data_IF_553792903833
#
_entry.id   IF_553792903833
#
_cell.length_a   1.000
_cell.length_b   1.000
_cell.length_c   1.000
_cell.angle_alpha   90.00
_cell.angle_beta   90.00
_cell.angle_gamma   90.00
#
_symmetry.space_group_name_H-M   'P 1'
#
loop_
_entity.id
_entity.type
_entity.pdbx_description
1 polymer ?
#
# COMPACT_ATOMS: atom_id res chain seq x y z
N UNK A 1 -16.91 16.58 12.24
CA UNK A 1 -17.61 15.30 13.27
C UNK A 1 -17.78 14.55 12.31
N UNK A 2 -17.12 13.28 12.04
CA UNK A 2 -17.36 12.35 10.71
C UNK A 2 -18.79 11.38 11.30
N UNK A 3 -19.99 11.69 10.43
CA UNK A 3 -21.34 10.74 10.39
C UNK A 3 -20.55 9.35 9.63
N UNK A 4 -20.44 8.48 10.46
CA UNK A 4 -20.53 7.08 10.07
C UNK A 4 -22.24 6.68 9.88
N UNK A 5 -22.45 6.33 8.92
CA UNK A 5 -23.63 6.26 8.20
C UNK A 5 -24.27 4.36 9.23
N UNK A 6 -25.28 4.71 9.58
CA UNK A 6 -25.75 3.12 10.45
C UNK A 6 -26.76 2.42 8.84
N UNK A 7 -26.98 1.01 8.62
CA UNK A 7 -27.57 0.13 7.69
C UNK A 7 -28.16 -0.66 8.63
N UNK A 8 -29.30 -0.37 8.01
CA UNK A 8 -29.88 -1.37 8.36
C UNK A 8 -30.15 -3.43 7.28
N UNK A 9 -30.13 -4.38 7.72
CA UNK A 9 -30.49 -5.63 7.25
C UNK A 9 -31.52 -6.23 7.74
N UNK A 10 -31.96 -6.83 6.71
CA UNK A 10 -33.23 -7.85 7.11
C UNK A 10 -32.64 -9.26 6.88
N UNK A 11 -32.67 -9.87 7.89
CA UNK A 11 -32.12 -11.26 8.41
C UNK A 11 -33.41 -12.26 8.71
N UNK A 12 -32.86 -13.65 8.31
CA UNK A 12 -34.39 -14.47 8.78
C UNK A 12 -34.55 -14.11 10.02
N UNK A 13 -33.84 -13.66 11.25
CA UNK A 13 -34.16 -13.56 12.41
C UNK A 13 -34.36 -11.71 12.71
N UNK A 14 -34.98 -11.49 11.63
CA UNK A 14 -35.25 -9.54 12.18
C UNK A 14 -34.12 -8.63 11.68
N UNK A 15 -34.63 -7.70 11.82
CA UNK A 15 -33.52 -6.37 11.40
C UNK A 15 -32.51 -6.09 12.48
N UNK A 16 -31.58 -5.97 11.45
CA UNK A 16 -30.08 -5.67 12.92
C UNK A 16 -29.55 -4.53 12.26
N UNK A 17 -29.27 -3.47 13.00
CA UNK A 17 -28.88 -2.53 12.70
C UNK A 17 -27.28 -2.48 12.77
N UNK A 18 -25.97 -2.04 11.92
CA UNK A 18 -24.85 -2.13 12.26
C UNK A 18 -24.50 -0.78 11.43
N UNK A 19 -22.96 -0.23 12.40
CA UNK A 19 -22.07 1.11 11.28
C UNK A 19 -22.40 0.55 9.96
N UNK A 20 -21.51 0.87 8.92
CA UNK A 20 -21.04 1.04 8.15
C UNK A 20 -19.34 0.29 7.85
N UNK A 21 -19.02 0.29 9.06
CA UNK A 21 -17.50 0.13 9.08
C UNK A 21 -17.80 -1.86 9.42
N UNK A 22 -18.51 -1.78 10.45
CA UNK A 22 -18.74 -3.39 10.97
C UNK A 22 -19.59 -3.88 9.69
N UNK A 23 -20.37 -3.08 8.59
CA UNK A 23 -21.13 -4.14 7.81
C UNK A 23 -20.32 -4.66 6.52
N UNK A 24 -19.36 -3.69 6.66
CA UNK A 24 -18.50 -4.32 5.78
C UNK A 24 -17.01 -5.08 6.54
N UNK A 25 -17.10 -4.95 7.32
CA UNK A 25 -16.13 -5.76 8.14
C UNK A 25 -16.58 -7.43 8.19
N UNK A 26 -18.07 -7.89 8.44
CA UNK A 26 -18.27 -8.79 7.65
C UNK A 26 -18.28 -9.89 6.76
N UNK A 27 -18.11 -8.85 5.26
CA UNK A 27 -17.50 -8.92 3.95
C UNK A 27 -16.20 -8.71 4.24
N UNK A 28 -15.08 -8.99 5.25
CA UNK A 28 -13.74 -9.15 5.10
C UNK A 28 -13.11 -7.81 4.62
N UNK A 29 -13.76 -6.45 4.52
CA UNK A 29 -13.40 -5.38 3.98
C UNK A 29 -12.80 -4.32 5.37
N UNK A 30 -11.05 -4.07 5.45
CA UNK A 30 -11.04 -2.95 6.06
C UNK A 30 -10.66 -1.77 5.45
N UNK A 31 -10.65 -0.78 6.14
CA UNK A 31 -10.42 0.42 5.16
C UNK A 31 -9.48 1.37 6.40
N UNK A 32 -8.34 2.18 5.32
CA UNK A 32 -7.55 3.15 6.02
C UNK A 32 -7.59 4.32 5.51
N UNK A 33 -8.24 5.13 5.72
CA UNK A 33 -9.22 6.30 5.32
C UNK A 33 -8.17 7.18 5.86
N UNK A 34 -7.34 7.49 6.44
CA UNK A 34 -6.37 9.01 7.33
C UNK A 34 -5.18 8.29 7.82
N UNK A 35 -4.55 9.16 8.27
CA UNK A 35 -3.25 9.48 8.73
C UNK A 35 -3.36 7.62 9.55
N UNK A 36 -1.84 7.44 9.34
CA UNK A 36 -1.31 6.42 10.20
C UNK A 36 -0.95 6.61 11.38
N UNK A 37 -1.67 6.02 12.12
CA UNK A 37 -1.26 6.43 13.68
C UNK A 37 -1.50 5.21 14.87
N UNK A 38 -1.10 5.03 15.94
CA UNK A 38 -1.51 4.45 17.05
C UNK A 38 -2.47 3.67 17.23
N UNK A 39 -3.82 4.61 16.60
CA UNK A 39 -5.54 4.10 17.19
C UNK A 39 -5.59 3.50 15.79
N UNK A 40 -5.56 4.56 15.16
CA UNK A 40 -5.46 3.37 13.61
C UNK A 40 -5.02 2.26 13.55
N UNK A 41 -3.67 2.10 13.59
CA UNK A 41 -2.67 0.15 13.69
C UNK A 41 -3.56 -0.10 14.34
N UNK A 42 -3.72 0.30 16.03
CA UNK A 42 -4.50 -1.02 16.74
C UNK A 42 -6.06 -1.02 15.96
N UNK A 43 -6.82 -0.43 15.73
CA UNK A 43 -8.09 -0.79 15.12
C UNK A 43 -8.25 -2.08 13.80
N UNK A 44 -6.95 -1.46 13.06
CA UNK A 44 -6.78 -2.63 11.88
C UNK A 44 -5.78 -4.08 12.37
N UNK A 45 -5.51 -3.44 13.03
CA UNK A 45 -4.64 -5.21 13.18
C UNK A 45 -5.58 -5.79 14.46
N UNK A 46 -6.70 -5.00 14.83
CA UNK A 46 -7.81 -6.09 15.66
C UNK A 46 -8.36 -6.73 14.62
N UNK A 47 -8.83 -6.01 14.01
CA UNK A 47 -9.65 -6.24 12.56
C UNK A 47 -8.62 -7.03 11.78
N UNK A 48 -7.69 -7.32 11.35
CA UNK A 48 -7.23 -8.23 10.84
C UNK A 48 -7.10 -9.56 11.34
N UNK A 49 -6.66 -9.62 12.98
CA UNK A 49 -6.82 -10.84 13.25
C UNK A 49 -8.08 -11.59 13.62
N UNK A 50 -9.30 -10.50 14.41
CA UNK A 50 -10.16 -11.20 14.28
C UNK A 50 -10.80 -11.93 13.05
N UNK A 51 -10.41 -11.46 11.78
CA UNK A 51 -10.57 -11.90 10.18
C UNK A 51 -9.99 -13.20 10.13
N UNK A 52 -9.03 -13.59 10.50
CA UNK A 52 -7.94 -14.95 10.80
C UNK A 52 -8.64 -15.53 11.48
N UNK A 53 -9.42 -14.95 12.66
CA UNK A 53 -9.93 -16.02 13.78
C UNK A 53 -11.36 -16.82 13.31
N UNK A 54 -11.84 -15.71 12.44
CA UNK A 54 -13.04 -16.04 11.49
C UNK A 54 -12.94 -17.50 10.31
N UNK A 55 -12.08 -17.06 9.47
CA UNK A 55 -11.59 -17.78 8.52
C UNK A 55 -10.29 -17.54 7.64
N UNK A 56 -9.30 -18.37 8.30
CA UNK A 56 -8.19 -18.28 7.69
C UNK A 56 -7.78 -18.57 6.42
N UNK A 57 -8.54 -19.24 5.46
CA UNK A 57 -8.54 -19.64 4.18
C UNK A 57 -9.15 -18.16 3.58
N UNK A 58 -10.05 -17.81 3.60
CA UNK A 58 -10.25 -16.50 3.18
C UNK A 58 -9.81 -15.03 3.05
N UNK A 59 -9.60 -14.73 1.53
CA UNK A 59 -8.80 -13.38 1.50
C UNK A 59 -9.44 -12.18 2.39
N UNK A 60 -8.29 -11.23 2.63
CA UNK A 60 -9.20 -10.00 3.35
C UNK A 60 -8.50 -8.78 3.01
N UNK A 61 -9.29 -7.93 2.14
CA UNK A 61 -9.08 -6.66 1.42
C UNK A 61 -9.42 -5.60 2.04
N UNK A 62 -7.99 -4.88 2.11
CA UNK A 62 -7.36 -3.97 2.49
C UNK A 62 -7.58 -2.39 1.72
N UNK A 63 -8.33 -2.27 1.84
CA UNK A 63 -8.79 -0.68 1.36
C UNK A 63 -7.88 0.74 2.03
N UNK A 64 -6.79 1.26 0.87
CA UNK A 64 -5.78 2.17 1.45
C UNK A 64 -6.09 3.57 0.56
N UNK A 65 -6.68 4.50 1.41
CA UNK A 65 -6.93 5.87 0.95
C UNK A 65 -6.01 7.09 2.16
N UNK A 66 -4.42 6.83 1.62
CA UNK A 66 -3.89 7.67 3.10
C UNK A 66 -2.81 8.52 2.51
N UNK A 67 -2.44 9.41 3.52
CA UNK A 67 -1.16 10.07 3.43
C UNK A 67 0.00 9.79 4.16
N UNK A 68 -0.13 7.97 4.71
CA UNK A 68 0.73 8.05 5.23
C UNK A 68 0.97 7.80 7.05
N UNK A 69 1.55 7.98 7.48
CA UNK A 69 2.16 8.80 9.08
C UNK A 69 3.25 8.12 9.82
N UNK A 70 2.87 7.27 11.06
CA UNK A 70 4.03 6.98 12.01
C UNK A 70 4.40 5.70 11.72
N UNK A 71 5.67 5.94 11.29
CA UNK A 71 6.67 4.61 11.03
C UNK A 71 6.49 3.15 11.64
N UNK A 72 6.13 3.66 13.16
CA UNK A 72 6.11 2.31 14.11
C UNK A 72 4.68 1.78 14.28
N UNK A 73 3.95 2.20 14.05
CA UNK A 73 2.31 2.21 13.70
C UNK A 73 1.92 1.18 12.15
N UNK A 74 2.45 1.88 11.45
CA UNK A 74 2.62 1.16 10.25
C UNK A 74 3.26 -0.56 9.76
N UNK A 75 4.49 -0.23 10.75
CA UNK A 75 5.22 -1.66 11.19
C UNK A 75 4.37 -2.20 11.80
N UNK A 76 3.28 -1.90 13.19
CA UNK A 76 2.17 -3.38 13.30
C UNK A 76 1.15 -3.43 12.63
N UNK A 77 0.53 -2.73 11.69
CA UNK A 77 0.02 -3.39 10.93
C UNK A 77 0.66 -4.10 9.75
N UNK A 78 1.62 -4.22 9.31
CA UNK A 78 2.53 -4.55 8.30
C UNK A 78 2.86 -5.87 9.01
N UNK A 79 3.60 -6.24 10.13
CA UNK A 79 3.74 -7.57 10.92
C UNK A 79 2.70 -8.08 11.17
N UNK A 80 1.67 -7.10 11.30
CA UNK A 80 0.49 -8.42 11.36
C UNK A 80 -0.36 -8.74 10.27
N UNK A 81 -0.42 -7.98 9.16
CA UNK A 81 -0.57 -8.50 7.70
C UNK A 81 0.16 -9.79 7.08
N UNK A 82 2.01 -9.62 7.21
CA UNK A 82 2.83 -10.86 7.05
C UNK A 82 2.75 -11.98 8.39
N UNK A 83 1.98 -11.66 9.38
CA UNK A 83 2.20 -13.07 10.36
C UNK A 83 0.73 -13.97 10.38
N UNK A 84 -0.27 -13.40 9.59
CA UNK A 84 -1.74 -14.27 9.67
C UNK A 84 -1.80 -14.63 8.35
N UNK A 85 -2.17 -15.58 8.39
CA UNK A 85 -2.46 -16.96 7.08
C UNK A 85 -3.40 -16.45 6.23
N UNK A 86 -4.39 -15.25 6.42
CA UNK A 86 -4.91 -14.86 5.28
C UNK A 86 -4.42 -14.04 4.28
N UNK A 87 -4.58 -14.20 2.69
CA UNK A 87 -4.05 -13.48 1.87
C UNK A 87 -4.99 -12.28 2.00
N UNK A 88 -3.71 -10.98 2.14
CA UNK A 88 -4.13 -9.48 2.28
C UNK A 88 -4.24 -9.04 0.91
N UNK A 89 -5.25 -8.66 0.05
CA UNK A 89 -5.30 -7.99 -0.59
C UNK A 89 -5.48 -6.36 -0.92
N UNK A 90 -4.84 -5.56 -1.01
CA UNK A 90 -4.22 -4.27 -1.23
C UNK A 90 -5.12 -3.66 -1.99
N UNK A 91 -5.90 -2.37 -2.06
CA UNK A 91 -6.27 -1.86 -3.26
C UNK A 91 -5.77 -0.30 -2.86
N UNK A 92 -5.02 0.65 -3.34
CA UNK A 92 -5.20 1.77 -3.33
C UNK A 92 -6.91 2.93 -4.18
N UNK A 93 -7.10 3.53 -3.13
CA UNK A 93 -8.06 4.74 -3.83
C UNK A 93 -7.55 5.84 -3.40
N UNK A 94 -7.93 6.66 -4.15
CA UNK A 94 -7.66 8.05 -3.84
C UNK A 94 -5.87 7.98 -4.25
N UNK A 95 -5.39 7.99 -2.72
CA UNK A 95 -4.01 7.98 -2.70
C UNK A 95 -3.28 6.74 -1.61
N UNK A 96 -2.58 6.79 -1.59
CA UNK A 96 -1.11 5.78 -0.61
C UNK A 96 -0.04 6.61 -0.45
N UNK A 97 -0.04 7.31 0.28
CA UNK A 97 1.47 8.26 0.47
C UNK A 97 2.21 7.34 1.98
N UNK A 98 3.74 7.09 1.44
CA UNK A 98 4.39 7.23 2.35
C UNK A 98 4.35 5.63 3.53
N UNK A 99 4.02 5.62 4.33
CA UNK A 99 3.94 4.18 5.30
C UNK A 99 2.38 4.15 4.57
N UNK A 100 1.64 4.85 4.02
CA UNK A 100 0.29 3.85 3.14
C UNK A 100 1.03 3.50 2.16
N UNK A 101 1.68 3.65 1.34
CA UNK A 101 2.20 3.09 -0.34
C UNK A 101 3.49 1.68 0.08
N UNK A 102 4.41 1.97 1.26
CA UNK A 102 4.95 0.82 2.24
C UNK A 102 3.57 0.09 2.68
N UNK A 103 1.92 0.15 3.17
CA UNK A 103 1.11 -0.85 3.46
C UNK A 103 0.78 -1.34 1.95
N UNK A 104 0.31 -0.62 1.14
CA UNK A 104 0.14 -0.91 -0.11
C UNK A 104 0.87 -2.15 -0.93
N UNK A 105 2.38 -1.76 -0.97
CA UNK A 105 3.15 -3.25 -1.38
C UNK A 105 3.39 -4.08 -0.37
N UNK A 106 2.63 -4.05 0.63
CA UNK A 106 2.92 -5.26 1.82
C UNK A 106 2.22 -6.14 1.79
N UNK A 107 0.73 -5.92 0.67
CA UNK A 107 -0.12 -7.00 0.18
C UNK A 107 0.25 -8.09 -0.62
N UNK A 108 -0.73 -9.21 -0.35
CA UNK A 108 0.15 -10.67 -0.70
C UNK A 108 0.32 -10.52 -2.33
N UNK A 109 1.47 -10.63 -2.61
CA UNK A 109 2.14 -10.73 -4.36
C UNK A 109 1.14 -11.73 -4.78
N UNK A 110 0.57 -10.61 -5.98
CA UNK A 110 -0.41 -11.07 -7.23
C UNK A 110 -1.53 -10.06 -6.75
N UNK A 111 -1.93 -9.96 -5.46
CA UNK A 111 -3.09 -9.70 -5.07
C UNK A 111 -3.16 -8.23 -4.57
N UNK A 112 -2.07 -7.07 -5.27
CA UNK A 112 -1.71 -5.86 -5.04
C UNK A 112 -2.24 -4.77 -6.47
N UNK A 113 -3.55 -4.10 -5.44
CA UNK A 113 -3.96 -3.20 -6.65
C UNK A 113 -4.16 -1.94 -6.38
N UNK A 114 -4.07 -1.04 -7.72
CA UNK A 114 -4.86 0.46 -7.62
C UNK A 114 -5.82 0.62 -8.23
N UNK A 115 -6.82 1.63 -7.92
CA UNK A 115 -7.70 2.01 -9.03
C UNK A 115 -7.33 3.39 -9.96
N UNK A 116 -7.85 3.21 -11.64
CA UNK A 116 -7.17 3.61 -12.15
C UNK A 116 -6.61 5.39 -12.08
N UNK A 117 -7.04 6.28 -11.01
CA UNK A 117 -7.21 7.65 -10.63
C UNK A 117 -6.70 7.92 -9.64
N UNK A 118 -5.68 6.63 -9.03
CA UNK A 118 -5.05 6.31 -7.87
C UNK A 118 -3.59 6.79 -7.86
N UNK A 119 -2.92 7.90 -7.17
CA UNK A 119 -1.34 7.96 -6.93
C UNK A 119 -0.96 7.08 -5.63
N UNK A 120 0.15 6.64 -6.00
CA UNK A 120 1.27 6.10 -4.98
C UNK A 120 2.09 7.03 -4.64
N UNK A 121 2.76 7.98 -3.37
CA UNK A 121 3.91 8.46 -3.21
C UNK A 121 4.62 7.51 -2.53
N UNK A 122 6.41 7.47 -2.70
CA UNK A 122 7.00 6.89 -2.02
C UNK A 122 8.29 8.34 -1.74
N UNK A 123 8.62 8.03 -0.34
CA UNK A 123 9.66 8.42 0.30
C UNK A 123 10.40 7.96 1.75
N UNK A 124 11.48 9.17 1.62
CA UNK A 124 12.25 8.43 3.18
C UNK A 124 11.88 8.63 4.26
N UNK A 125 11.79 8.15 5.50
CA UNK A 125 11.10 8.58 6.27
C UNK A 125 11.87 9.80 7.26
N UNK A 126 10.85 10.80 7.66
CA UNK A 126 10.98 11.92 7.96
C UNK A 126 11.60 11.57 9.79
N UNK A 127 12.27 12.62 10.23
CA UNK A 127 12.25 12.34 11.39
C UNK A 127 13.64 14.22 11.81
N UNK A 128 13.25 13.91 13.50
CA UNK A 128 14.36 15.33 13.65
C UNK A 128 14.26 14.78 15.07
N UNK A 129 15.60 15.24 15.20
CA UNK A 129 15.66 15.06 17.06
C UNK A 129 16.48 16.89 17.15
N UNK A 130 15.85 17.00 19.10
CA UNK A 130 16.50 18.25 19.67
C UNK A 130 16.72 17.90 21.64
N UNK A 131 17.90 18.44 21.68
CA UNK A 131 18.33 18.13 22.53
C UNK A 131 19.73 18.08 22.87
N UNK A 132 21.11 17.01 23.61
CA UNK A 132 22.28 17.04 23.77
C UNK A 132 22.44 16.13 22.99
N UNK A 133 24.01 16.58 21.93
CA UNK A 133 24.70 16.09 21.32
C UNK A 133 24.24 14.44 21.04
N UNK A 134 24.74 13.48 21.92
CA UNK A 134 24.37 12.16 22.54
C UNK A 134 23.10 11.67 21.64
N UNK A 135 21.96 12.53 22.32
CA UNK A 135 21.09 12.18 22.27
C UNK A 135 20.23 12.15 20.35
N UNK A 136 20.99 13.22 20.02
CA UNK A 136 20.84 13.71 18.48
C UNK A 136 21.09 12.60 17.54
N UNK A 137 22.31 12.46 18.33
CA UNK A 137 23.33 11.16 17.45
C UNK A 137 22.42 9.90 17.87
N UNK A 138 22.17 9.22 18.66
CA UNK A 138 20.98 8.65 18.85
C UNK A 138 19.31 8.36 18.17
N UNK A 139 19.06 9.51 17.95
CA UNK A 139 17.70 9.47 17.27
C UNK A 139 18.27 9.60 15.78
N UNK A 140 19.57 10.46 15.25
CA UNK A 140 19.72 10.20 13.76
C UNK A 140 20.24 8.50 13.30
N UNK A 141 21.17 7.95 14.45
CA UNK A 141 21.19 6.38 14.34
C UNK A 141 19.86 5.53 13.70
N UNK A 142 19.17 6.10 14.75
CA UNK A 142 17.92 5.38 14.72
C UNK A 142 16.97 5.38 13.16
N UNK A 143 17.02 6.64 13.12
CA UNK A 143 15.83 6.87 11.66
C UNK A 143 17.13 6.72 10.37
N UNK A 144 17.97 6.20 10.54
CA UNK A 144 18.93 5.69 9.32
C UNK A 144 18.83 4.44 9.56
N UNK A 145 19.04 3.73 10.42
CA UNK A 145 18.23 1.98 10.41
C UNK A 145 17.13 1.90 9.84
N UNK A 146 16.04 2.96 10.51
CA UNK A 146 14.59 2.76 10.12
C UNK A 146 14.51 2.97 8.65
N UNK A 147 15.10 3.56 7.87
CA UNK A 147 15.30 4.14 6.23
C UNK A 147 15.93 2.67 5.85
N UNK A 148 17.10 2.46 6.60
CA UNK A 148 17.52 0.83 5.53
C UNK A 148 16.29 -0.20 5.41
N UNK A 149 15.41 -0.52 6.97
CA UNK A 149 14.75 -1.34 7.34
C UNK A 149 13.45 -1.31 5.78
N UNK A 150 13.12 -0.03 6.00
CA UNK A 150 12.06 0.55 4.71
C UNK A 150 12.37 -0.03 3.26
N UNK A 151 13.59 0.49 3.25
CA UNK A 151 14.53 0.17 1.34
C UNK A 151 14.40 -0.87 1.54
N UNK A 152 14.99 -1.85 2.38
CA UNK A 152 14.98 -3.70 2.33
C UNK A 152 13.59 -4.18 1.96
N UNK A 153 12.88 -3.70 2.80
CA UNK A 153 10.92 -4.17 2.48
C UNK A 153 10.46 -4.11 1.20
N UNK A 154 10.96 -2.48 0.88
CA UNK A 154 10.09 -2.14 -0.35
C UNK A 154 11.52 -2.80 -1.36
N UNK A 155 12.61 -3.09 -1.61
CA UNK A 155 13.12 -3.89 -2.72
C UNK A 155 12.81 -5.37 -2.71
N UNK A 156 12.37 -5.49 -1.67
CA UNK A 156 11.75 -7.65 -1.63
C UNK A 156 10.34 -7.45 -2.22
N UNK A 157 9.56 -6.43 -2.01
CA UNK A 157 8.47 -6.36 -2.26
C UNK A 157 7.75 -6.14 -3.39
N UNK A 158 8.79 -4.75 -4.21
CA UNK A 158 8.63 -4.13 -5.32
C UNK A 158 9.84 -5.16 -6.86
N UNK A 159 10.69 -5.99 -6.23
CA UNK A 159 11.66 -6.38 -7.11
C UNK A 159 12.59 -5.42 -7.72
N UNK A 160 12.66 -4.36 -6.91
CA UNK A 160 13.79 -3.37 -7.54
C UNK A 160 14.85 -3.45 -6.59
N UNK A 161 16.13 -3.08 -7.31
CA UNK A 161 17.60 -2.95 -6.32
C UNK A 161 17.22 -1.76 -5.26
N UNK A 162 17.88 -2.15 -4.29
CA UNK A 162 17.81 -1.60 -2.72
C UNK A 162 18.42 0.09 -3.33
N UNK A 163 19.47 0.03 -4.06
CA UNK A 163 20.04 1.30 -5.36
C UNK A 163 19.19 2.28 -5.76
N UNK A 164 17.86 1.54 -6.28
CA UNK A 164 16.99 2.07 -6.62
C UNK A 164 15.85 2.46 -5.88
N UNK A 165 15.75 1.84 -5.05
CA UNK A 165 15.07 2.35 -3.87
C UNK A 165 15.55 3.94 -3.40
N UNK A 166 16.56 3.51 -2.92
CA UNK A 166 17.24 4.52 -2.43
C UNK A 166 17.24 5.71 -3.26
N UNK A 167 17.46 5.71 -3.95
CA UNK A 167 17.33 7.08 -4.75
C UNK A 167 16.12 7.15 -4.89
N UNK A 168 14.45 6.54 -5.25
CA UNK A 168 13.50 7.04 -5.66
C UNK A 168 13.03 7.36 -4.68
N UNK A 169 13.26 7.15 -3.24
CA UNK A 169 12.80 7.38 -1.87
C UNK A 169 13.64 8.72 -1.54
N UNK A 170 14.66 9.15 -2.24
CA UNK A 170 15.55 10.25 -1.43
C UNK A 170 14.77 11.37 -1.42
N UNK A 171 13.48 11.54 -2.23
CA UNK A 171 12.44 12.59 -1.94
C UNK A 171 11.13 12.22 -2.39
N UNK A 172 10.03 13.03 -2.36
CA UNK A 172 8.59 12.32 -2.58
C UNK A 172 8.68 12.17 -4.34
N UNK A 173 8.70 11.35 -3.97
CA UNK A 173 8.40 10.44 -5.51
C UNK A 173 6.74 9.89 -6.09
N UNK A 174 6.40 11.06 -6.24
CA UNK A 174 4.78 10.64 -7.50
C UNK A 174 4.86 9.55 -8.33
N UNK A 175 3.54 8.43 -8.56
CA UNK A 175 3.24 7.23 -9.46
C UNK A 175 1.94 7.52 -9.30
N UNK A 176 1.47 7.71 -10.54
CA UNK A 176 0.42 7.32 -11.48
C UNK A 176 0.07 5.63 -11.26
N UNK A 177 -1.27 5.62 -10.87
CA UNK A 177 -1.45 3.77 -10.96
C UNK A 177 -0.67 2.71 -12.11
N UNK A 178 -0.89 3.25 -13.08
CA UNK A 178 -0.08 2.44 -14.08
C UNK A 178 1.69 2.10 -13.41
N UNK A 179 2.54 3.26 -13.29
CA UNK A 179 3.76 3.68 -12.85
C UNK A 179 3.86 3.18 -11.75
N UNK A 180 2.83 2.76 -10.82
CA UNK A 180 3.34 2.29 -9.74
C UNK A 180 3.04 0.47 -9.69
N UNK A 181 2.23 0.45 -10.70
CA UNK A 181 2.23 -1.44 -11.52
C UNK A 181 3.50 -1.60 -12.30
N UNK A 182 3.90 -0.89 -13.01
CA UNK A 182 5.51 -0.72 -13.61
C UNK A 182 6.72 -1.04 -12.71
N UNK A 183 6.44 -0.24 -11.64
CA UNK A 183 7.31 -0.18 -10.32
C UNK A 183 7.41 -1.19 -9.77
N UNK A 184 6.49 -1.84 -9.33
CA UNK A 184 6.59 -3.01 -8.49
C UNK A 184 5.58 -2.97 -7.64
N UNK A 185 4.75 -1.97 -7.24
CA UNK A 185 4.46 -1.02 -5.90
C UNK A 185 3.28 -1.75 -6.03
N UNK A 186 2.21 -2.40 -6.92
CA UNK A 186 0.99 -2.84 -7.13
C UNK A 186 0.99 -4.18 -8.25
N UNK A 187 0.32 -5.11 -8.27
CA UNK A 187 0.41 -6.10 -9.43
C UNK A 187 -0.46 -5.79 -10.92
N UNK A 188 -1.60 -4.90 -11.22
CA UNK A 188 -2.58 -4.24 -11.28
C UNK A 188 -3.05 -3.19 -11.21
N UNK A 189 -3.38 -2.21 -12.22
CA UNK A 189 -4.48 -1.50 -12.46
C UNK A 189 -6.29 -2.01 -12.27
N UNK A 190 -7.13 -1.40 -11.78
CA UNK A 190 -8.47 -2.24 -11.69
C UNK A 190 -9.31 -1.38 -12.66
N UNK A 191 -9.24 -1.42 -14.26
CA UNK A 191 -10.00 -0.37 -14.77
C UNK A 191 -11.55 -1.19 -14.84
N UNK A 192 -12.38 -0.71 -14.53
CA UNK A 192 -13.84 -0.73 -14.97
C UNK A 192 -13.69 -1.35 -16.16
N UNK A 193 -14.92 -3.00 -16.76
CA UNK A 193 -15.06 -3.47 -17.56
C UNK A 193 -14.77 -2.68 -18.92
N UNK A 194 -15.46 -1.50 -18.77
CA UNK A 194 -15.88 -1.15 -19.98
C UNK A 194 -15.09 0.16 -20.56
N UNK A 195 -13.80 0.18 -19.52
CA UNK A 195 -12.52 1.07 -20.22
C UNK A 195 -11.25 -0.17 -19.87
N UNK A 196 -11.00 -0.61 -20.13
CA UNK A 196 -10.23 -1.14 -20.54
C UNK A 196 -8.89 -0.47 -21.20
N UNK A 197 -7.73 -0.10 -21.01
CA UNK A 197 -7.11 0.56 -21.98
C UNK A 197 -6.15 -0.09 -23.12
N UNK A 198 -6.85 0.13 -24.46
CA UNK A 198 -6.07 -0.53 -25.69
C UNK A 198 -4.72 -0.51 -25.81
N UNK A 199 -4.08 -1.96 -25.50
CA UNK A 199 -2.83 -1.94 -25.39
C UNK A 199 -2.11 -1.46 -26.41
N UNK A 200 -1.40 0.33 -26.19
CA UNK A 200 -0.67 0.91 -27.29
C UNK A 200 0.25 -0.36 -27.61
N UNK A 201 0.35 -0.98 -28.41
CA UNK A 201 1.77 -1.52 -28.97
C UNK A 201 2.98 -0.32 -29.32
N UNK A 202 3.46 -0.91 -29.09
CA UNK A 202 4.72 -0.20 -28.84
C UNK A 202 6.06 -0.07 -29.91
N UNK A 203 5.94 0.86 -30.43
CA UNK A 203 6.47 1.27 -31.88
C UNK A 203 7.58 0.61 -32.28
N UNK A 204 7.38 -0.72 -33.19
CA UNK A 204 8.35 -1.73 -33.58
C UNK A 204 9.87 -0.69 -33.82
N UNK A 205 10.60 -1.19 -33.15
CA UNK A 205 12.09 -0.27 -33.77
C UNK A 205 11.88 -0.42 -34.96
N UNK A 206 12.64 0.65 -35.97
CA UNK A 206 13.03 0.44 -37.49
C UNK A 206 14.35 0.04 -37.26
N UNK A 207 14.43 -1.41 -37.55
CA UNK A 207 16.23 -1.73 -38.69
C UNK A 207 16.11 -1.11 -39.37
N UNK A 208 17.45 -0.12 -39.07
CA UNK A 208 18.30 0.53 -40.47
C UNK A 208 19.19 -0.45 -41.10
N UNK A 209 18.03 -0.88 -42.31
CA UNK A 209 19.52 -1.33 -43.40
C UNK A 209 20.39 -0.84 -43.73
N UNK A 210 21.83 -1.39 -43.41
CA UNK A 210 22.81 -0.26 -43.73
C UNK A 210 23.22 -1.05 -44.92
N UNK A 211 22.85 -0.17 -45.95
CA UNK A 211 23.35 -0.49 -47.25
C UNK A 211 24.78 -0.24 -47.73
N UNK A 212 25.47 -1.72 -48.02
CA UNK A 212 26.82 -1.85 -48.55
C UNK A 212 26.76 -1.56 -49.72
N UNK A 213 27.41 -0.09 -49.74
CA UNK A 213 28.11 0.22 -51.31
C UNK A 213 29.68 -0.75 -51.29
N UNK A 214 29.43 -1.52 -52.37
CA UNK A 214 30.42 -1.92 -53.29
C UNK A 214 31.44 -1.42 -54.07
N UNK A 215 32.32 -0.93 -53.65
CA UNK A 215 33.41 -0.52 -54.61
C UNK A 215 34.67 -1.70 -54.40
#
# INVERSE_FOLDING_TARGET
MNLIPTVIEQTSQGERAYDICSRLLKDRIIILGSDVNDQVANSITSQLLFLEAQDSEKDIYFYINSPGGSVTAGFAIYDTMQHIKCDVVTICMGMAASMGAFLLAAGTIGKRYALPNAEVMIHQPLGGAQGQATEIEIAAKHILRTREKLNKILADRTGQTIKAIERDTERDNYLTAEEACEYGLVDKVMYPENNKPQKKEKPKKATKKVAKKSE
#
